data_IF_277900165615
#
_entry.id   IF_277900165615
#
_cell.length_a   1.000
_cell.length_b   1.000
_cell.length_c   1.000
_cell.angle_alpha   90.00
_cell.angle_beta   90.00
_cell.angle_gamma   90.00
#
_symmetry.space_group_name_H-M   'P 1'
#
loop_
_entity.id
_entity.type
_entity.pdbx_description
1 polymer ?
#
# COMPACT_ATOMS: atom_id res chain seq x y z
N UNK A 1 -18.34 23.22 42.98
CA UNK A 1 -16.86 22.44 42.15
C UNK A 1 -17.13 21.64 41.13
N UNK A 2 -17.05 22.76 40.23
CA UNK A 2 -16.48 22.15 38.71
C UNK A 2 -14.92 21.38 38.59
N UNK A 3 -15.08 20.47 37.82
CA UNK A 3 -13.81 19.21 37.78
C UNK A 3 -13.90 19.92 36.19
N UNK A 4 -12.42 20.81 36.40
CA UNK A 4 -11.87 21.13 34.96
C UNK A 4 -11.17 19.96 34.21
N UNK A 5 -11.51 19.26 33.35
CA UNK A 5 -11.23 17.98 32.85
C UNK A 5 -10.44 18.52 31.80
N UNK A 6 -9.18 18.38 32.12
CA UNK A 6 -7.95 18.86 31.42
C UNK A 6 -7.52 17.42 30.63
N UNK A 7 -8.20 17.36 29.21
CA UNK A 7 -7.88 16.72 28.03
C UNK A 7 -6.69 17.20 27.83
N UNK A 8 -5.38 15.69 28.12
CA UNK A 8 -3.91 15.89 27.49
C UNK A 8 -4.31 16.29 25.57
N UNK A 9 -3.61 17.35 25.24
CA UNK A 9 -3.56 17.64 23.83
C UNK A 9 -2.44 16.70 23.32
N UNK A 10 -3.03 15.77 22.59
CA UNK A 10 -2.35 14.55 22.00
C UNK A 10 -1.56 15.11 20.59
N UNK A 11 -0.45 15.08 20.97
CA UNK A 11 0.65 16.35 19.81
C UNK A 11 -0.12 14.82 18.39
N UNK A 12 -0.99 15.09 17.68
CA UNK A 12 -1.09 15.53 16.03
C UNK A 12 -0.21 15.46 15.57
N UNK A 13 1.19 14.50 15.48
CA UNK A 13 2.14 14.15 14.47
C UNK A 13 2.02 14.87 13.11
N UNK A 14 2.51 15.98 12.60
CA UNK A 14 2.78 16.41 11.47
C UNK A 14 2.90 15.17 10.63
N UNK A 15 1.51 15.53 9.78
CA UNK A 15 1.81 14.44 8.17
C UNK A 15 3.32 14.48 8.05
N UNK A 16 3.71 13.54 8.15
CA UNK A 16 4.98 12.79 7.45
C UNK A 16 4.92 13.47 6.11
N UNK A 17 6.18 14.69 5.96
CA UNK A 17 6.49 15.34 4.98
C UNK A 17 6.60 14.97 4.02
N UNK A 18 5.65 15.88 2.99
CA UNK A 18 4.71 15.95 2.08
C UNK A 18 5.33 15.05 0.79
N UNK A 19 6.34 14.57 0.51
CA UNK A 19 7.91 13.96 0.08
C UNK A 19 7.73 12.71 0.38
N UNK A 20 7.20 11.89 1.53
CA UNK A 20 7.91 10.66 2.02
C UNK A 20 6.63 9.72 1.17
N UNK A 21 7.16 8.35 0.74
CA UNK A 21 6.54 7.93 0.30
C UNK A 21 5.76 6.90 1.53
N UNK A 22 4.48 6.28 1.36
CA UNK A 22 3.77 5.76 1.97
C UNK A 22 4.24 4.46 2.46
N UNK A 23 5.14 3.84 1.29
CA UNK A 23 5.29 2.29 1.09
C UNK A 23 7.01 2.21 1.95
N UNK A 24 7.89 3.71 2.16
CA UNK A 24 8.94 3.68 2.83
C UNK A 24 8.76 3.88 3.90
N UNK A 25 9.52 2.87 5.35
CA UNK A 25 9.49 2.87 6.60
C UNK A 25 10.92 3.10 6.92
N UNK A 26 11.56 3.58 5.95
CA UNK A 26 13.27 3.68 6.26
C UNK A 26 14.17 2.31 6.18
N UNK A 27 13.08 1.02 6.47
CA UNK A 27 14.32 -0.05 7.11
C UNK A 27 13.89 -1.27 6.07
N UNK A 28 13.02 -0.85 5.25
CA UNK A 28 12.02 -1.97 4.08
C UNK A 28 11.56 -2.89 4.45
N UNK A 29 11.04 -2.75 5.70
CA UNK A 29 9.91 -3.39 6.10
C UNK A 29 9.25 -4.01 5.46
N UNK A 30 8.00 -3.01 4.64
CA UNK A 30 7.16 -3.47 4.11
C UNK A 30 7.71 -3.99 2.82
N UNK A 31 8.77 -3.93 2.17
CA UNK A 31 9.47 -4.93 1.01
C UNK A 31 8.48 -5.95 0.69
N UNK A 32 8.45 -7.52 1.78
CA UNK A 32 8.45 -8.28 1.22
C UNK A 32 6.85 -8.04 0.95
N UNK A 33 5.91 -7.10 1.15
CA UNK A 33 4.33 -6.94 0.62
C UNK A 33 4.51 -6.56 -0.93
N UNK A 34 5.25 -5.35 -1.05
CA UNK A 34 5.45 -4.96 -2.74
C UNK A 34 5.85 -5.66 -3.28
N UNK A 35 7.03 -6.41 -3.16
CA UNK A 35 7.29 -7.67 -3.95
C UNK A 35 6.94 -9.25 -3.65
N UNK A 36 5.93 -9.46 -3.35
CA UNK A 36 5.49 -10.10 -2.48
C UNK A 36 4.84 -11.19 -4.30
N UNK A 37 5.14 -12.75 -4.21
CA UNK A 37 4.32 -13.20 -4.90
C UNK A 37 2.97 -13.31 -4.54
N UNK A 38 2.43 -13.08 -3.80
CA UNK A 38 0.82 -13.70 -2.96
C UNK A 38 0.02 -12.47 -3.33
N UNK A 39 -1.13 -12.91 -3.58
CA UNK A 39 -2.04 -11.95 -4.07
C UNK A 39 -2.89 -11.10 -3.20
N UNK A 40 -2.98 -11.55 -1.78
CA UNK A 40 -3.08 -11.10 -0.49
C UNK A 40 -2.32 -9.93 0.00
N UNK A 41 -1.19 -10.02 -0.46
CA UNK A 41 0.42 -8.80 0.15
C UNK A 41 0.16 -8.09 -1.25
N UNK A 42 -0.03 -8.96 -2.04
CA UNK A 42 -0.31 -7.59 -3.59
C UNK A 42 -1.37 -6.74 -3.09
N UNK A 43 -2.52 -7.16 -2.77
CA UNK A 43 -3.68 -6.49 -2.70
C UNK A 43 -3.54 -5.59 -1.58
N UNK A 44 -2.41 -6.01 -0.68
CA UNK A 44 -2.52 -4.68 1.00
C UNK A 44 -1.22 -4.11 0.52
N UNK A 45 -0.60 -4.21 -0.81
CA UNK A 45 0.45 -3.68 -0.88
C UNK A 45 -0.12 -2.13 -1.98
N UNK A 46 -0.96 -2.35 -2.72
CA UNK A 46 -2.00 -2.06 -3.49
C UNK A 46 -2.76 -0.65 -2.75
N UNK A 47 -3.71 -1.35 -1.57
CA UNK A 47 -4.27 -0.81 -0.64
C UNK A 47 -3.12 0.89 0.13
N UNK A 48 -1.91 0.09 0.33
CA UNK A 48 -0.92 1.08 1.06
C UNK A 48 -0.79 2.55 0.03
N UNK A 49 -0.24 1.70 -1.14
CA UNK A 49 0.41 2.87 -2.40
C UNK A 49 -1.12 3.24 -2.82
N UNK A 50 -1.98 3.26 -3.48
CA UNK A 50 -3.15 4.17 -3.71
C UNK A 50 -3.71 5.09 -2.83
N UNK A 51 -3.08 5.03 -1.57
CA UNK A 51 -3.27 6.45 -0.36
C UNK A 51 -1.86 7.26 -0.73
N UNK A 52 -1.22 7.00 -1.24
CA UNK A 52 0.32 8.12 -1.45
C UNK A 52 -0.13 8.81 -1.85
N UNK A 53 0.34 9.94 -1.64
CA UNK A 53 0.22 11.51 -2.58
C UNK A 53 1.28 11.28 -4.24
N UNK A 54 2.60 10.61 -3.23
CA UNK A 54 3.51 10.31 -5.02
C UNK A 54 3.03 9.23 -5.81
N UNK A 55 1.77 8.89 -5.63
CA UNK A 55 1.62 7.61 -6.14
C UNK A 55 1.18 7.78 -8.21
N UNK A 56 1.35 8.72 -8.43
CA UNK A 56 1.14 8.87 -10.27
C UNK A 56 2.48 8.84 -10.70
N UNK A 57 3.45 9.76 -10.20
CA UNK A 57 4.66 10.24 -10.29
C UNK A 57 5.83 8.74 -10.39
N UNK A 58 4.89 8.30 -8.77
CA UNK A 58 5.67 7.21 -8.81
C UNK A 58 5.57 5.69 -9.94
N UNK A 59 3.79 5.68 -10.31
CA UNK A 59 3.90 4.99 -11.38
C UNK A 59 4.39 5.57 -12.64
N UNK A 60 4.45 6.66 -13.26
CA UNK A 60 5.22 6.97 -14.03
C UNK A 60 6.24 6.63 -14.39
N UNK A 61 7.36 7.05 -13.22
CA UNK A 61 8.56 6.72 -13.39
C UNK A 61 8.95 5.20 -13.12
N UNK A 62 7.79 4.30 -12.86
CA UNK A 62 8.28 2.95 -12.60
C UNK A 62 8.20 2.58 -14.43
N UNK A 63 6.79 2.73 -15.02
CA UNK A 63 6.60 2.43 -16.20
C UNK A 63 7.54 2.98 -17.07
N UNK A 64 8.49 4.34 -16.92
CA UNK A 64 9.25 5.21 -17.48
C UNK A 64 10.69 4.14 -17.52
N UNK A 65 11.17 3.80 -16.22
CA UNK A 65 12.02 2.55 -16.15
C UNK A 65 12.01 1.30 -16.24
N UNK A 66 10.76 0.69 -17.01
CA UNK A 66 10.29 -0.77 -17.17
C UNK A 66 10.45 -1.38 -16.01
N UNK A 67 10.13 -1.13 -14.71
CA UNK A 67 10.53 -1.57 -13.48
C UNK A 67 9.74 -3.23 -13.89
N UNK A 68 10.47 -4.55 -13.41
CA UNK A 68 10.48 -5.33 -13.82
C UNK A 68 9.14 -6.58 -13.46
N UNK A 69 9.31 -5.40 -11.62
CA UNK A 69 8.25 -6.28 -10.73
C UNK A 69 7.92 -5.56 -9.73
N UNK A 70 6.49 -5.86 -9.20
CA UNK A 70 6.21 -5.16 -7.68
C UNK A 70 5.06 -4.14 -8.06
N UNK A 71 4.65 -3.40 -6.63
CA UNK A 71 3.34 -2.51 -6.69
C UNK A 71 4.24 -1.16 -6.53
N UNK A 72 3.58 -0.57 -7.77
CA UNK A 72 3.87 0.74 -7.99
C UNK A 72 3.19 1.60 -8.28
N UNK A 73 2.89 2.84 -7.09
CA UNK A 73 1.92 4.08 -7.53
C UNK A 73 -0.15 3.17 -7.48
N UNK A 74 0.50 1.88 -6.48
CA UNK A 74 -0.88 1.25 -6.27
C UNK A 74 -1.84 0.25 -7.74
N UNK A 75 -0.46 0.36 -8.83
CA UNK A 75 -0.69 -0.85 -9.47
C UNK A 75 0.56 -1.84 -9.50
N UNK A 76 0.11 -3.33 -9.97
CA UNK A 76 0.85 -3.94 -9.87
C UNK A 76 1.71 -3.88 -11.53
N UNK A 77 3.36 -4.11 -11.56
CA UNK A 77 3.69 -4.36 -12.50
C UNK A 77 4.30 -5.44 -12.65
N UNK A 78 4.69 -5.88 -14.10
CA UNK A 78 5.28 -7.07 -14.59
C UNK A 78 5.75 -6.72 -16.00
N UNK A 79 7.09 -6.84 -16.21
CA UNK A 79 8.01 -6.83 -17.15
C UNK A 79 7.43 -5.22 -17.87
N UNK A 80 7.88 -5.00 -16.75
CA UNK A 80 6.95 -2.99 -17.31
C UNK A 80 5.49 -2.58 -17.92
N UNK A 81 4.80 -3.57 -17.52
CA UNK A 81 3.39 -3.41 -18.18
C UNK A 81 2.70 -3.72 -16.57
N UNK A 82 1.16 -3.06 -16.73
CA UNK A 82 0.61 -2.75 -15.43
C UNK A 82 -0.52 -3.92 -16.14
N UNK A 83 -0.36 -5.00 -14.58
CA UNK A 83 -1.29 -6.09 -14.76
C UNK A 83 -2.33 -6.10 -13.62
N UNK A 84 -3.49 -6.72 -14.02
CA UNK A 84 -4.11 -6.84 -12.35
C UNK A 84 -4.04 -7.92 -11.48
N UNK A 85 -3.47 -8.84 -11.87
CA UNK A 85 -3.37 -9.79 -10.77
C UNK A 85 -1.70 -10.55 -11.18
N UNK A 86 -1.29 -11.30 -10.20
CA UNK A 86 -0.09 -12.25 -10.63
C UNK A 86 -0.14 -13.63 -11.05
N UNK A 87 -0.44 -14.19 -12.12
CA UNK A 87 -0.50 -15.97 -12.41
C UNK A 87 0.46 -16.47 -11.51
N UNK A 88 -0.66 -17.33 -10.38
CA UNK A 88 -0.08 -18.32 -9.81
C UNK A 88 0.84 -18.96 -10.56
N UNK A 89 2.11 -19.72 -9.69
CA UNK A 89 3.13 -21.02 -10.26
C UNK A 89 2.17 -21.64 -10.11
N UNK A 90 2.58 -22.54 -11.76
CA UNK A 90 2.27 -23.95 -12.30
C UNK A 90 0.64 -23.31 -13.30
N UNK A 91 0.41 -24.43 -13.73
CA UNK A 91 -1.07 -24.32 -14.92
C UNK A 91 -2.01 -23.90 -14.86
N UNK A 92 -2.33 -22.48 -15.82
CA UNK A 92 -3.13 -21.77 -15.54
C UNK A 92 -4.26 -22.55 -15.43
N UNK A 93 -4.82 -21.76 -14.25
CA UNK A 93 -6.43 -22.08 -14.03
C UNK A 93 -6.92 -22.10 -15.34
N UNK A 94 -8.41 -23.38 -15.38
CA UNK A 94 -9.69 -22.45 -16.55
C UNK A 94 -10.39 -21.58 -16.67
N UNK A 95 -10.66 -21.11 -15.38
CA UNK A 95 -11.05 -20.10 -15.01
C UNK A 95 -10.37 -18.73 -13.84
N UNK A 96 -9.95 -17.52 -14.17
CA UNK A 96 -9.14 -16.47 -13.60
C UNK A 96 -10.30 -16.34 -11.89
N UNK A 97 -9.58 -16.65 -11.04
CA UNK A 97 -9.78 -15.95 -10.04
C UNK A 97 -10.35 -14.34 -10.00
N UNK A 98 -11.23 -14.21 -9.24
CA UNK A 98 -11.61 -12.51 -8.84
C UNK A 98 -10.22 -11.96 -7.87
N UNK A 99 -10.20 -11.01 -8.51
CA UNK A 99 -8.87 -9.97 -7.60
C UNK A 99 -9.54 -9.64 -6.41
N UNK A 100 -8.43 -9.99 -5.69
CA UNK A 100 -8.53 -9.99 -3.94
C UNK A 100 -8.36 -8.09 -4.11
N UNK A 101 -9.35 -8.00 -3.62
CA UNK A 101 -9.33 -6.14 -2.96
C UNK A 101 -9.53 -6.38 -1.86
N UNK A 102 -7.96 -5.39 -0.93
CA UNK A 102 -8.41 -5.13 0.27
C UNK A 102 -8.08 -3.38 0.52
N UNK A 103 -8.94 -3.01 1.42
CA UNK A 103 -9.47 -1.78 1.52
C UNK A 103 -8.36 -0.95 3.05
N UNK A 104 -7.82 -0.47 3.03
CA UNK A 104 -7.32 1.04 4.51
C UNK A 104 -8.20 0.46 5.40
N UNK A 105 -8.46 0.25 6.34
CA UNK A 105 -9.64 0.25 7.38
C UNK A 105 -8.90 1.26 8.53
N UNK A 106 -9.85 2.27 8.42
CA UNK A 106 -9.27 3.05 9.58
C UNK A 106 -9.62 1.84 11.18
N UNK A 107 -8.77 1.74 12.05
CA UNK A 107 -8.48 1.31 13.66
C UNK A 107 -9.86 2.27 13.90
N UNK A 108 -10.72 0.92 14.82
CA UNK A 108 -11.99 1.53 15.67
C UNK A 108 -11.61 2.03 16.63
N UNK A 109 -12.46 3.21 17.17
CA UNK A 109 -12.00 3.94 18.19
C UNK A 109 -12.18 3.60 19.62
N UNK A 110 -12.92 2.55 20.02
CA UNK A 110 -13.22 1.67 21.15
C UNK A 110 -11.54 0.40 21.11
N UNK A 111 -10.55 0.52 19.91
CA UNK A 111 -9.18 -0.51 20.07
C UNK A 111 -8.02 0.50 20.27
N UNK A 112 -8.11 2.23 20.18
CA UNK A 112 -6.95 3.28 20.40
C UNK A 112 -6.91 3.46 21.77
N UNK A 113 -7.54 2.83 22.59
CA UNK A 113 -7.38 3.53 23.76
C UNK A 113 -6.34 2.69 25.06
#
# INVERSE_FOLDING_TARGET
MSIQLDIPEFPVTPPLPLDWARCSDGEGGLAHLFFSDHAHELARAKAICSRCRLADDCLGGALQRGEYYGVWGGQLLMEGVIVEDRPRRGRPKKEQREMLVVDEVPVPPHLVA
#
